data_IF_695903077522
#
_entry.id   IF_695903077522
#
_cell.length_a   1.000
_cell.length_b   1.000
_cell.length_c   1.000
_cell.angle_alpha   90.00
_cell.angle_beta   90.00
_cell.angle_gamma   90.00
#
_symmetry.space_group_name_H-M   'P 1'
#
loop_
_entity.id
_entity.type
_entity.pdbx_description
1 polymer ?
#
# COMPACT_ATOMS: atom_id res chain seq x y z
N UNK A 1 23.25 17.92 -15.96
CA UNK A 1 22.83 16.41 -16.20
C UNK A 1 23.08 15.87 -14.80
N UNK A 2 22.49 15.84 -13.87
CA UNK A 2 22.28 15.09 -12.78
C UNK A 2 22.55 13.59 -12.43
N UNK A 3 23.67 13.07 -12.26
CA UNK A 3 24.04 11.70 -12.05
C UNK A 3 23.57 11.18 -10.61
N UNK A 4 22.38 10.30 -11.25
CA UNK A 4 21.91 9.35 -9.58
C UNK A 4 23.06 8.80 -8.88
N UNK A 5 23.77 8.50 -8.05
CA UNK A 5 24.60 7.56 -7.41
C UNK A 5 23.86 6.46 -6.41
N UNK A 6 23.69 5.20 -6.96
CA UNK A 6 22.77 3.81 -6.19
C UNK A 6 23.45 3.95 -4.42
N UNK A 7 22.41 4.77 -3.50
CA UNK A 7 23.04 4.65 -2.41
C UNK A 7 22.63 2.92 -1.58
N UNK A 8 23.41 2.33 -1.40
CA UNK A 8 23.18 0.81 -0.61
C UNK A 8 22.68 1.17 0.31
N UNK A 9 21.58 0.40 0.46
CA UNK A 9 20.23 0.76 1.58
C UNK A 9 20.89 -0.98 2.71
N UNK A 10 20.79 -0.91 3.89
CA UNK A 10 20.79 -1.88 4.90
C UNK A 10 20.10 -2.62 4.88
N UNK A 11 19.86 -4.04 4.71
CA UNK A 11 18.60 -4.89 4.29
C UNK A 11 17.62 -4.83 5.83
N UNK A 12 16.40 -4.02 4.73
CA UNK A 12 15.19 -3.59 6.17
C UNK A 12 14.35 -4.70 5.89
N UNK A 13 13.92 -4.71 7.36
CA UNK A 13 13.22 -5.75 8.43
C UNK A 13 12.29 -6.04 7.05
N UNK A 14 12.58 -7.56 7.01
CA UNK A 14 10.60 -8.09 6.17
C UNK A 14 9.48 -7.76 6.81
N UNK A 15 8.60 -7.15 5.34
CA UNK A 15 7.64 -6.47 5.54
C UNK A 15 6.43 -7.75 6.27
N UNK A 16 6.83 -8.94 6.28
CA UNK A 16 5.82 -9.59 6.96
C UNK A 16 5.98 -9.87 8.58
N UNK A 17 6.98 -8.82 9.20
CA UNK A 17 6.93 -8.30 10.27
C UNK A 17 7.30 -6.79 10.74
N UNK A 18 6.44 -6.07 9.82
CA UNK A 18 6.10 -5.18 10.39
C UNK A 18 5.27 -5.00 11.01
N UNK A 19 4.86 -4.08 11.90
CA UNK A 19 3.85 -3.51 13.04
C UNK A 19 2.67 -3.06 12.68
N UNK A 20 1.68 -3.82 11.83
CA UNK A 20 0.62 -2.92 10.70
C UNK A 20 -0.49 -3.18 11.63
N UNK A 21 -1.65 -2.01 11.68
CA UNK A 21 -2.82 -2.44 12.18
C UNK A 21 -3.88 -1.62 11.21
N UNK A 22 -4.88 -2.71 10.65
CA UNK A 22 -5.83 -2.47 9.71
C UNK A 22 -6.87 -1.45 10.41
N UNK A 23 -6.81 -0.45 11.25
CA UNK A 23 -8.07 0.15 12.48
C UNK A 23 -9.09 0.90 11.43
N UNK A 24 -8.91 1.32 10.31
CA UNK A 24 -9.96 2.00 9.51
C UNK A 24 -10.44 0.95 9.11
N UNK A 25 -10.15 -0.14 8.34
CA UNK A 25 -11.10 -1.20 7.35
C UNK A 25 -11.31 -2.21 8.82
N UNK A 26 -11.34 -2.31 10.02
CA UNK A 26 -11.75 -3.46 11.12
C UNK A 26 -12.56 -2.27 11.91
N UNK A 27 -12.52 -1.40 11.93
CA UNK A 27 -13.62 -0.86 12.98
C UNK A 27 -14.36 0.45 12.07
N UNK A 28 -14.29 0.66 11.08
CA UNK A 28 -15.24 1.38 10.32
C UNK A 28 -16.48 0.70 9.25
N UNK A 29 -18.08 1.00 8.73
CA UNK A 29 -18.88 0.47 8.37
C UNK A 29 -17.79 0.49 6.77
N UNK A 30 -17.93 -1.24 6.33
CA UNK A 30 -17.70 -1.43 5.06
C UNK A 30 -18.85 -1.18 4.02
N UNK A 31 -18.67 -1.34 2.64
CA UNK A 31 -19.65 -1.57 1.90
C UNK A 31 -19.93 -2.69 1.82
N UNK A 32 -21.00 -3.15 1.84
CA UNK A 32 -21.29 -4.41 1.29
C UNK A 32 -21.19 -5.32 0.00
N UNK A 33 -20.72 -3.92 -0.80
CA UNK A 33 -20.60 -5.25 -2.06
C UNK A 33 -19.13 -4.94 -2.41
N UNK A 34 -18.58 -6.35 -2.92
CA UNK A 34 -17.55 -6.27 -3.39
C UNK A 34 -17.47 -6.45 -5.15
N UNK A 35 -18.02 -5.66 -5.73
CA UNK A 35 -18.59 -5.88 -7.08
C UNK A 35 -17.45 -4.64 -7.58
N UNK A 36 -16.62 -4.40 -8.46
CA UNK A 36 -16.22 -3.38 -9.21
C UNK A 36 -17.37 -2.27 -10.38
N UNK A 37 -18.36 -1.57 -9.87
CA UNK A 37 -19.46 -1.17 -10.87
C UNK A 37 -19.29 0.50 -10.07
N UNK A 38 -19.80 1.42 -10.78
CA UNK A 38 -20.19 2.59 -10.46
C UNK A 38 -21.42 2.89 -9.93
N UNK A 39 -21.43 3.51 -8.58
CA UNK A 39 -22.60 3.53 -7.40
C UNK A 39 -22.89 4.74 -6.58
N UNK A 40 -23.73 5.00 -6.01
CA UNK A 40 -23.80 6.00 -4.81
C UNK A 40 -23.27 4.77 -3.71
N UNK A 41 -22.59 4.91 -2.83
CA UNK A 41 -22.08 4.13 -1.56
C UNK A 41 -22.70 5.17 -0.46
N UNK A 42 -23.90 4.64 0.09
CA UNK A 42 -23.88 5.79 1.36
C UNK A 42 -23.92 4.60 2.52
N UNK A 43 -22.86 5.37 3.80
CA UNK A 43 -23.25 4.90 4.72
C UNK A 43 -21.65 3.68 4.76
N UNK A 44 -21.03 3.75 4.51
CA UNK A 44 -19.48 3.23 3.91
C UNK A 44 -18.31 3.91 4.14
N UNK A 45 -17.68 3.75 4.45
CA UNK A 45 -16.23 4.57 4.85
C UNK A 45 -15.08 3.71 3.97
N UNK A 46 -15.27 2.57 3.18
CA UNK A 46 -14.63 2.02 1.83
C UNK A 46 -15.40 1.09 1.69
N UNK A 47 -15.20 0.72 0.86
CA UNK A 47 -15.30 -0.78 -0.59
C UNK A 47 -13.93 -1.39 -0.93
N UNK A 48 -14.57 -2.35 -0.90
CA UNK A 48 -13.20 -3.86 -1.03
C UNK A 48 -13.44 -4.13 -2.55
N UNK A 49 -11.64 -4.17 -3.15
CA UNK A 49 -11.31 -4.23 -4.62
C UNK A 49 -9.93 -4.76 -4.35
N UNK A 50 -10.03 -5.74 -5.73
CA UNK A 50 -8.69 -6.37 -6.09
C UNK A 50 -7.91 -5.67 -6.57
N UNK A 51 -6.99 -5.61 -6.44
CA UNK A 51 -5.83 -4.74 -7.07
C UNK A 51 -5.27 -5.43 -8.48
N UNK A 52 -4.94 -4.45 -9.48
CA UNK A 52 -5.19 -5.24 -11.02
C UNK A 52 -3.38 -4.99 -11.08
N UNK A 53 -2.95 -5.98 -11.13
CA UNK A 53 -1.05 -6.27 -11.42
C UNK A 53 -0.93 -6.21 -12.19
N UNK A 54 0.30 -5.26 -12.18
CA UNK A 54 1.13 -4.27 -13.67
C UNK A 54 2.53 -6.02 -13.80
N UNK A 55 1.80 -5.68 -14.90
CA UNK A 55 3.57 -6.55 -15.85
C UNK A 55 5.01 -6.35 -15.50
N UNK A 56 6.18 -7.20 -14.85
CA UNK A 56 7.77 -6.86 -14.68
C UNK A 56 7.52 -5.85 -13.82
N UNK A 57 7.01 -5.82 -12.43
CA UNK A 57 7.10 -4.33 -11.57
C UNK A 57 8.66 -4.24 -11.26
N UNK A 58 9.52 -2.61 -11.20
CA UNK A 58 10.53 -2.39 -11.21
C UNK A 58 11.09 -1.50 -9.91
N UNK A 59 11.82 -1.27 -9.27
CA UNK A 59 11.72 -0.38 -8.32
C UNK A 59 12.75 0.90 -8.67
N UNK A 60 12.07 1.83 -8.92
CA UNK A 60 12.49 3.05 -9.42
C UNK A 60 13.04 4.03 -8.88
N UNK A 61 12.41 3.78 -7.41
CA UNK A 61 12.98 4.91 -6.56
C UNK A 61 12.69 4.47 -4.30
N UNK A 62 13.58 4.86 -3.95
CA UNK A 62 13.52 4.41 -2.07
C UNK A 62 13.58 5.48 -1.75
N UNK A 63 13.18 5.69 -1.18
CA UNK A 63 13.79 7.22 0.21
C UNK A 63 13.51 6.10 1.47
N UNK A 64 15.29 6.13 2.13
CA UNK A 64 15.20 5.26 3.38
C UNK A 64 14.33 5.91 4.55
N UNK A 65 14.42 7.26 4.54
CA UNK A 65 13.81 7.37 6.36
C UNK A 65 12.30 7.18 6.16
N UNK A 66 11.73 7.02 5.03
CA UNK A 66 10.49 6.63 5.21
C UNK A 66 10.07 4.79 5.44
N UNK A 67 11.11 4.40 4.30
CA UNK A 67 11.40 2.76 4.47
C UNK A 67 11.70 2.11 5.81
N UNK A 68 11.53 3.21 6.74
CA UNK A 68 12.55 2.54 8.26
C UNK A 68 11.16 2.54 8.87
N UNK A 69 11.06 1.08 9.53
CA UNK A 69 10.42 0.87 10.59
C UNK A 69 10.79 1.58 11.81
N UNK A 70 10.19 1.68 12.65
CA UNK A 70 10.26 1.93 13.47
C UNK A 70 9.60 2.09 14.98
#
# INVERSE_FOLDING_TARGET
MTTFEPQTNEPGKDVAQLRYSDRFVRDLPADPRDDQRTRQVLGACYSRVTPTPVPAPELLALVPEVAADR
#
